data_IF_985674417100
#
_entry.id   IF_985674417100
#
_cell.length_a   1.000
_cell.length_b   1.000
_cell.length_c   1.000
_cell.angle_alpha   90.00
_cell.angle_beta   90.00
_cell.angle_gamma   90.00
#
_symmetry.space_group_name_H-M   'P 1'
#
loop_
_entity.id
_entity.type
_entity.pdbx_description
1 polymer ?
#
# COMPACT_ATOMS: atom_id res chain seq x y z
N UNK A 1 -24.88 -4.42 -19.82
CA UNK A 1 -24.27 -5.18 -21.14
C UNK A 1 -22.95 -5.01 -20.47
N UNK A 2 -22.49 -6.80 -20.23
CA UNK A 2 -21.11 -7.32 -19.51
C UNK A 2 -19.82 -6.52 -20.45
N UNK A 3 -18.93 -5.50 -19.90
CA UNK A 3 -17.64 -4.80 -20.07
C UNK A 3 -16.50 -5.81 -20.57
N UNK A 4 -15.95 -5.24 -21.79
CA UNK A 4 -14.71 -6.09 -22.33
C UNK A 4 -13.74 -5.76 -21.15
N UNK A 5 -13.20 -7.14 -20.46
CA UNK A 5 -11.94 -7.42 -19.83
C UNK A 5 -10.70 -8.02 -20.81
N UNK A 6 -10.42 -8.28 -22.25
CA UNK A 6 -9.40 -8.74 -22.46
C UNK A 6 -8.87 -8.37 -23.75
N UNK A 7 -7.87 -7.71 -23.96
CA UNK A 7 -7.71 -7.06 -25.41
C UNK A 7 -7.02 -8.48 -26.31
N UNK A 8 -7.58 -7.86 -27.71
CA UNK A 8 -7.38 -8.56 -28.97
C UNK A 8 -6.58 -8.23 -29.31
N UNK A 9 -5.45 -8.93 -30.52
CA UNK A 9 -4.33 -8.43 -31.33
C UNK A 9 -4.88 -7.03 -31.77
N UNK A 10 -5.86 -6.66 -32.32
CA UNK A 10 -6.65 -5.50 -33.22
C UNK A 10 -6.21 -4.69 -32.63
N UNK A 11 -6.85 -4.55 -31.18
CA UNK A 11 -6.76 -3.27 -30.43
C UNK A 11 -5.18 -3.36 -29.67
N UNK A 12 -4.60 -3.89 -29.77
CA UNK A 12 -3.22 -3.89 -29.14
C UNK A 12 -2.43 -3.47 -30.35
N UNK A 13 -2.56 -3.43 -31.70
CA UNK A 13 -2.02 -2.89 -32.69
C UNK A 13 -2.51 -1.56 -32.81
N UNK A 14 -3.80 -1.15 -32.28
CA UNK A 14 -4.44 -0.27 -32.39
C UNK A 14 -3.88 1.35 -31.13
N UNK A 15 -3.98 0.60 -30.20
CA UNK A 15 -3.26 1.65 -29.28
C UNK A 15 -1.27 1.79 -29.82
N UNK A 16 -0.60 0.64 -30.08
CA UNK A 16 0.80 1.24 -30.18
C UNK A 16 0.97 1.89 -31.51
N UNK A 17 0.40 1.72 -32.35
CA UNK A 17 -0.20 2.99 -33.58
C UNK A 17 -0.30 3.59 -33.09
N UNK A 18 -1.61 4.48 -32.31
CA UNK A 18 -1.95 6.03 -31.85
C UNK A 18 -0.96 6.55 -30.76
N UNK A 19 -0.51 5.59 -30.49
CA UNK A 19 0.82 5.90 -28.75
C UNK A 19 1.56 6.52 -30.30
N UNK A 20 2.06 5.73 -31.13
CA UNK A 20 3.13 6.64 -32.24
C UNK A 20 3.05 7.78 -33.22
N UNK A 21 1.75 7.74 -32.95
CA UNK A 21 1.31 9.41 -33.73
C UNK A 21 1.22 10.02 -32.67
N UNK A 22 1.69 9.85 -31.69
CA UNK A 22 1.55 11.00 -31.10
C UNK A 22 0.37 11.14 -29.76
N UNK A 23 -0.74 10.61 -29.45
CA UNK A 23 -2.00 10.55 -28.98
C UNK A 23 -1.92 10.35 -27.81
N UNK A 24 -2.66 10.99 -27.08
CA UNK A 24 -2.20 10.82 -25.17
C UNK A 24 -2.66 9.65 -24.69
N UNK A 25 -2.10 8.86 -23.77
CA UNK A 25 -2.46 8.03 -23.06
C UNK A 25 -4.33 7.54 -22.62
N UNK A 26 -4.62 9.47 -21.93
CA UNK A 26 -5.98 9.55 -21.98
C UNK A 26 -7.21 9.60 -22.79
N UNK A 27 -6.36 9.93 -24.08
CA UNK A 27 -7.82 9.95 -25.26
C UNK A 27 -7.45 8.88 -25.55
N UNK A 28 -6.93 7.92 -25.23
CA UNK A 28 -6.76 6.33 -25.81
C UNK A 28 -7.79 5.28 -24.69
N UNK A 29 -7.84 5.67 -23.61
CA UNK A 29 -8.70 5.38 -22.38
C UNK A 29 -10.09 5.60 -23.00
N UNK A 30 -10.39 6.74 -22.96
CA UNK A 30 -11.77 7.44 -23.50
C UNK A 30 -12.05 6.36 -24.95
N UNK A 31 -11.48 6.46 -25.91
CA UNK A 31 -12.07 5.97 -26.87
C UNK A 31 -12.33 4.23 -26.88
N UNK A 32 -11.45 3.54 -26.03
CA UNK A 32 -11.54 2.47 -25.48
C UNK A 32 -12.44 2.27 -24.71
N UNK A 33 -13.16 3.17 -23.25
CA UNK A 33 -13.97 3.19 -22.62
C UNK A 33 -15.33 3.21 -23.29
N UNK A 34 -15.55 4.47 -24.84
CA UNK A 34 -16.50 4.65 -25.70
C UNK A 34 -16.84 3.13 -26.03
N UNK A 35 -16.29 2.23 -26.46
CA UNK A 35 -16.39 1.09 -27.20
C UNK A 35 -16.59 -0.41 -25.91
N UNK A 36 -17.18 -0.05 -24.97
CA UNK A 36 -17.60 -0.62 -23.68
C UNK A 36 -16.47 -1.41 -23.46
N UNK A 37 -15.26 -1.29 -23.30
CA UNK A 37 -14.16 -1.92 -22.18
C UNK A 37 -14.68 -1.20 -20.79
N UNK A 38 -13.92 -1.51 -19.94
CA UNK A 38 -13.91 -1.81 -18.80
C UNK A 38 -12.92 -0.82 -18.26
N UNK A 39 -13.40 0.18 -17.77
CA UNK A 39 -12.63 1.76 -17.94
C UNK A 39 -11.43 1.36 -16.69
N UNK A 40 -10.75 0.54 -15.95
CA UNK A 40 -9.64 0.60 -15.34
C UNK A 40 -8.96 -0.60 -16.14
N UNK A 41 -9.56 -2.01 -17.18
CA UNK A 41 -8.64 -2.62 -17.74
C UNK A 41 -8.34 -1.51 -19.13
N UNK A 42 -8.95 -0.48 -19.51
CA UNK A 42 -8.59 0.30 -20.75
C UNK A 42 -7.38 0.95 -19.86
N UNK A 43 -7.87 1.50 -18.79
CA UNK A 43 -6.25 2.27 -18.09
C UNK A 43 -5.14 1.61 -17.97
N UNK A 44 -5.23 0.35 -17.36
CA UNK A 44 -4.10 -0.24 -17.00
C UNK A 44 -3.37 -1.27 -18.35
N UNK A 45 -4.29 -1.42 -19.31
CA UNK A 45 -3.95 -1.59 -20.58
C UNK A 45 -2.76 -0.32 -21.10
N UNK A 46 -3.49 0.58 -21.69
CA UNK A 46 -2.75 1.55 -22.44
C UNK A 46 -1.41 2.07 -21.54
N UNK A 47 -1.48 2.43 -20.19
CA UNK A 47 -0.58 2.35 -19.44
C UNK A 47 0.73 1.26 -19.16
N UNK A 48 0.07 0.14 -19.64
CA UNK A 48 1.33 -0.88 -20.02
C UNK A 48 1.61 -0.40 -21.68
N UNK A 49 1.26 -0.19 -22.15
CA UNK A 49 2.13 -0.19 -23.66
C UNK A 49 2.62 1.18 -23.85
N UNK A 50 2.01 2.36 -22.82
CA UNK A 50 2.73 3.81 -22.87
C UNK A 50 4.59 3.24 -22.15
N UNK A 51 4.19 2.42 -20.50
CA UNK A 51 5.45 2.24 -20.29
C UNK A 51 6.66 1.51 -20.82
N UNK A 52 5.77 0.71 -22.00
CA UNK A 52 7.02 -0.31 -23.05
C UNK A 52 7.09 0.35 -24.24
N UNK A 53 6.68 1.75 -24.15
CA UNK A 53 7.14 2.20 -25.85
C UNK A 53 8.04 3.55 -25.39
N UNK A 54 8.36 3.69 -23.79
CA UNK A 54 8.97 4.88 -23.65
C UNK A 54 10.54 4.05 -23.51
N UNK A 55 11.03 3.21 -24.00
CA UNK A 55 12.35 2.66 -23.76
C UNK A 55 12.51 1.83 -25.08
N UNK A 56 13.40 2.83 -26.06
CA UNK A 56 13.78 2.81 -27.52
C UNK A 56 14.34 1.72 -27.64
N UNK A 57 14.33 1.28 -28.83
CA UNK A 57 14.46 0.39 -29.97
C UNK A 57 14.07 -1.29 -29.87
N UNK A 58 13.58 -1.48 -31.15
CA UNK A 58 13.13 -2.96 -31.38
C UNK A 58 12.23 -3.15 -30.90
N UNK A 59 10.82 -3.33 -31.55
CA UNK A 59 9.85 -4.31 -32.07
C UNK A 59 9.86 -5.72 -32.64
N UNK A 60 10.26 -5.92 -31.97
CA UNK A 60 10.06 -7.82 -32.21
C UNK A 60 8.84 -8.09 -31.87
N UNK A 61 8.25 -8.97 -32.70
CA UNK A 61 6.49 -9.88 -32.16
C UNK A 61 6.46 -10.10 -31.13
N UNK A 62 5.54 -9.73 -30.34
CA UNK A 62 5.53 -10.70 -28.37
C UNK A 62 4.46 -11.71 -28.84
N UNK A 63 5.14 -12.65 -29.00
CA UNK A 63 4.33 -14.27 -28.93
C UNK A 63 4.07 -14.15 -27.33
N UNK A 64 2.67 -14.38 -27.65
CA UNK A 64 2.22 -14.68 -25.95
C UNK A 64 2.79 -16.10 -25.57
N UNK A 65 3.73 -16.22 -24.27
CA UNK A 65 4.24 -17.25 -23.61
C UNK A 65 2.99 -17.90 -22.87
N UNK A 66 3.21 -19.11 -23.59
CA UNK A 66 2.27 -20.33 -22.70
C UNK A 66 3.28 -20.82 -21.45
N UNK A 67 2.23 -21.28 -20.30
CA UNK A 67 3.06 -21.00 -19.09
C UNK A 67 4.77 -21.88 -19.47
N UNK A 68 5.56 -20.73 -19.04
CA UNK A 68 7.14 -21.44 -19.04
C UNK A 68 7.71 -20.11 -18.00
N UNK A 69 7.95 -20.57 -17.06
CA UNK A 69 8.94 -19.87 -15.71
C UNK A 69 8.69 -18.40 -15.41
N UNK A 70 8.87 -17.83 -14.16
CA UNK A 70 8.49 -16.85 -13.92
C UNK A 70 10.19 -15.73 -13.79
N UNK A 71 10.44 -15.27 -14.65
CA UNK A 71 11.33 -14.28 -14.91
C UNK A 71 10.37 -12.68 -14.47
N UNK A 72 10.89 -12.76 -13.23
CA UNK A 72 10.22 -11.30 -12.84
C UNK A 72 11.15 -9.89 -13.71
N UNK A 73 10.27 -9.63 -14.57
CA UNK A 73 11.35 -7.81 -14.67
C UNK A 73 10.96 -7.30 -13.83
N UNK A 74 12.35 -7.00 -13.66
CA UNK A 74 13.18 -6.27 -12.75
C UNK A 74 12.73 -5.12 -13.48
N UNK A 75 12.05 -4.72 -12.49
CA UNK A 75 12.15 -2.76 -12.81
C UNK A 75 13.42 -2.62 -11.42
N UNK A 76 14.50 -1.76 -12.72
CA UNK A 76 15.65 -1.44 -11.83
C UNK A 76 15.19 -0.41 -11.26
N UNK A 77 14.68 -0.33 -10.17
CA UNK A 77 14.60 0.45 -8.66
C UNK A 77 16.04 0.88 -8.39
N UNK A 78 16.37 1.99 -8.04
CA UNK A 78 17.90 2.01 -7.88
C UNK A 78 18.19 2.24 -6.52
N UNK A 79 17.13 0.98 -5.84
CA UNK A 79 17.27 0.89 -4.28
C UNK A 79 17.88 -0.16 -4.21
N UNK A 80 18.71 0.07 -3.19
CA UNK A 80 19.49 -0.70 -2.58
C UNK A 80 18.71 -1.22 -1.39
N UNK A 81 18.58 -3.07 -1.55
CA UNK A 81 18.29 -3.65 -0.57
C UNK A 81 18.89 -3.80 0.31
N UNK A 82 18.97 -3.89 1.71
CA UNK A 82 19.41 -4.80 2.73
C UNK A 82 18.88 -5.69 3.42
N UNK A 83 19.38 -6.30 4.70
CA UNK A 83 19.05 -6.87 5.33
C UNK A 83 17.83 -6.72 5.98
N UNK A 84 16.72 -7.33 5.53
CA UNK A 84 15.20 -6.99 6.41
C UNK A 84 15.36 -6.43 7.57
N UNK A 85 14.82 -5.48 8.91
CA UNK A 85 14.82 -5.32 10.14
C UNK A 85 13.88 -6.35 10.74
N UNK A 86 12.77 -7.40 10.55
CA UNK A 86 12.20 -8.16 10.65
C UNK A 86 13.08 -9.52 10.16
N UNK A 87 12.67 -10.66 11.46
CA UNK A 87 13.23 -11.83 10.59
C UNK A 87 12.89 -12.17 9.35
N UNK A 88 13.49 -12.94 8.41
CA UNK A 88 13.02 -13.25 7.54
C UNK A 88 12.83 -14.61 7.24
N UNK A 89 13.45 -15.06 8.24
CA UNK A 89 12.82 -16.85 8.91
C UNK A 89 11.78 -17.33 9.88
N UNK A 90 11.51 -18.50 10.13
CA UNK A 90 10.60 -19.03 10.73
C UNK A 90 9.22 -19.13 10.47
N UNK A 91 8.49 -19.62 10.77
CA UNK A 91 7.30 -19.30 10.68
C UNK A 91 6.31 -19.23 11.95
N UNK A 92 6.65 -18.05 12.75
CA UNK A 92 6.52 -17.52 13.72
C UNK A 92 7.44 -16.21 14.51
N UNK A 93 6.91 -15.29 15.16
CA UNK A 93 7.63 -13.88 15.79
C UNK A 93 7.72 -14.33 16.85
N UNK A 94 8.15 -14.16 17.65
CA UNK A 94 7.93 -14.00 19.31
C UNK A 94 7.98 -12.63 19.75
N UNK A 95 7.03 -11.96 20.57
CA UNK A 95 6.93 -10.81 21.21
C UNK A 95 6.71 -11.36 22.50
N UNK A 96 6.70 -10.43 23.49
CA UNK A 96 6.37 -10.65 25.04
C UNK A 96 5.57 -11.19 25.45
N UNK A 97 4.01 -10.48 24.76
CA UNK A 97 2.58 -11.69 25.11
C UNK A 97 2.49 -11.62 24.21
N UNK A 98 2.36 -12.17 22.70
CA UNK A 98 2.07 -12.90 21.67
C UNK A 98 3.04 -13.88 20.62
N UNK A 99 2.84 -14.78 20.56
CA UNK A 99 3.23 -15.53 19.04
C UNK A 99 2.66 -15.27 17.66
N UNK A 100 3.33 -14.18 17.20
CA UNK A 100 2.57 -13.93 16.23
C UNK A 100 3.31 -14.68 15.01
N UNK A 101 2.18 -15.25 13.97
CA UNK A 101 2.57 -16.10 12.60
C UNK A 101 2.97 -15.77 11.65
N UNK A 102 3.66 -15.84 11.02
CA UNK A 102 3.72 -15.29 9.57
C UNK A 102 3.17 -16.15 8.63
N UNK A 103 2.76 -15.71 7.60
CA UNK A 103 1.89 -15.93 6.72
C UNK A 103 2.49 -16.09 5.48
N UNK A 104 3.26 -14.99 4.95
CA UNK A 104 3.71 -14.69 3.73
C UNK A 104 5.48 -14.15 3.61
N UNK A 105 5.55 -13.86 2.92
CA UNK A 105 6.84 -13.22 2.72
C UNK A 105 7.12 -12.63 1.43
N UNK A 106 7.59 -12.02 0.99
CA UNK A 106 8.64 -11.44 -0.26
C UNK A 106 9.69 -10.88 -0.02
N UNK A 107 10.78 -10.96 -0.40
CA UNK A 107 11.81 -9.94 -0.17
C UNK A 107 12.02 -9.01 -0.27
N UNK A 108 11.46 -8.47 -1.87
CA UNK A 108 11.73 -7.61 -2.95
C UNK A 108 10.39 -7.03 -3.66
N UNK A 109 10.22 -6.43 -2.92
CA UNK A 109 9.96 -5.40 -1.95
C UNK A 109 9.73 -6.21 -0.57
N UNK A 110 10.33 -6.07 0.48
CA UNK A 110 10.21 -6.44 1.87
C UNK A 110 8.80 -6.28 2.54
N UNK A 111 8.05 -7.69 2.21
CA UNK A 111 6.49 -7.64 2.42
C UNK A 111 6.12 -8.67 3.33
N UNK A 112 5.90 -8.54 4.51
CA UNK A 112 5.28 -9.87 4.96
C UNK A 112 3.36 -9.70 5.45
N UNK A 113 3.07 -10.67 5.52
CA UNK A 113 1.43 -10.65 5.94
C UNK A 113 1.85 -11.83 7.09
N UNK A 114 1.03 -11.13 8.50
CA UNK A 114 0.84 -11.93 9.73
C UNK A 114 -0.47 -12.50 9.89
N UNK A 115 -0.85 -13.33 10.74
CA UNK A 115 -1.80 -13.93 11.33
C UNK A 115 -1.51 -13.65 13.55
N UNK A 116 -2.70 -13.42 13.79
CA UNK A 116 -2.53 -13.51 15.04
C UNK A 116 -1.65 -12.44 15.95
N UNK A 117 -1.94 -11.24 15.32
CA UNK A 117 -1.46 -10.36 15.66
C UNK A 117 -2.00 -9.51 16.70
N UNK A 118 -3.21 -9.66 16.66
CA UNK A 118 -3.85 -9.05 17.42
C UNK A 118 -5.07 -9.97 18.30
N UNK A 119 -5.78 -10.16 19.28
CA UNK A 119 -7.05 -10.92 19.52
C UNK A 119 -8.37 -9.90 19.27
N UNK A 120 -8.97 -10.88 18.68
CA UNK A 120 -10.61 -10.63 18.44
C UNK A 120 -11.01 -9.49 19.17
N UNK A 121 -11.15 -9.38 20.75
CA UNK A 121 -11.18 -8.83 21.81
C UNK A 121 -10.30 -7.22 21.50
N UNK A 122 -8.72 -7.17 21.10
CA UNK A 122 -7.89 -6.31 20.87
C UNK A 122 -8.57 -5.40 19.91
N UNK A 123 -9.24 -6.29 19.47
CA UNK A 123 -9.59 -5.55 17.42
C UNK A 123 -11.24 -4.74 18.09
N UNK A 124 -11.55 -5.14 19.21
CA UNK A 124 -12.91 -4.56 19.15
C UNK A 124 -12.97 -3.29 19.90
N UNK A 125 -11.70 -4.06 21.01
CA UNK A 125 -11.58 -2.65 21.82
C UNK A 125 -10.63 -1.43 21.08
N UNK A 126 -9.99 -1.99 19.75
CA UNK A 126 -9.49 -0.56 18.97
C UNK A 126 -10.65 0.32 18.22
N UNK A 127 -11.53 -0.65 18.10
CA UNK A 127 -12.58 -0.62 17.15
C UNK A 127 -13.63 0.68 18.28
N UNK A 128 -14.06 0.32 19.40
CA UNK A 128 -14.73 0.88 20.47
C UNK A 128 -14.07 2.23 20.87
N UNK A 129 -12.90 2.17 21.01
CA UNK A 129 -12.05 3.72 21.67
C UNK A 129 -11.94 4.73 20.43
N UNK A 130 -12.16 4.11 19.50
CA UNK A 130 -12.35 4.72 18.34
C UNK A 130 -13.76 6.00 17.13
N UNK A 131 -14.82 4.59 17.65
CA UNK A 131 -15.77 5.26 16.97
C UNK A 131 -16.72 6.53 17.08
N UNK A 132 -16.51 7.06 18.11
CA UNK A 132 -16.93 8.32 18.51
C UNK A 132 -16.14 9.77 18.33
N UNK A 133 -14.62 8.87 17.95
CA UNK A 133 -13.30 10.59 17.40
C UNK A 133 -13.83 10.48 15.90
N UNK A 134 -13.88 9.62 15.31
CA UNK A 134 -13.91 9.72 13.44
C UNK A 134 -13.65 10.72 12.90
N UNK A 135 -13.04 11.34 12.37
CA UNK A 135 -13.08 12.05 11.68
C UNK A 135 -12.83 12.09 9.89
N UNK A 136 -12.82 13.09 9.11
CA UNK A 136 -12.82 12.89 7.68
C UNK A 136 -11.15 12.75 7.71
N UNK A 137 -10.61 11.77 7.18
CA UNK A 137 -9.50 11.21 7.01
C UNK A 137 -8.66 12.77 5.91
N UNK A 138 -7.63 13.18 5.97
CA UNK A 138 -6.58 13.78 5.44
C UNK A 138 -5.30 13.25 4.93
N UNK A 139 -4.77 13.62 3.57
CA UNK A 139 -3.74 13.71 3.34
C UNK A 139 -3.01 14.95 2.97
N UNK A 140 -1.02 14.31 3.17
CA UNK A 140 -0.30 15.33 3.55
C UNK A 140 -0.46 16.25 1.96
N UNK A 141 -0.55 17.29 1.76
CA UNK A 141 -0.35 18.20 0.47
C UNK A 141 1.13 18.04 -0.02
N UNK A 142 1.27 17.84 -1.02
CA UNK A 142 3.15 17.18 -1.44
C UNK A 142 3.84 18.75 -2.00
N UNK A 143 3.12 19.87 -1.75
CA UNK A 143 3.79 21.26 -2.38
C UNK A 143 3.55 21.84 -0.95
N UNK A 144 2.78 21.62 -0.15
CA UNK A 144 3.14 22.56 1.20
C UNK A 144 2.94 21.93 2.20
N UNK A 145 2.79 20.49 2.37
CA UNK A 145 2.98 19.35 3.62
C UNK A 145 1.58 20.05 4.80
N UNK A 146 0.86 20.18 4.63
CA UNK A 146 -0.15 20.57 5.00
C UNK A 146 -1.12 19.33 4.78
N UNK A 147 -2.30 19.53 5.81
CA UNK A 147 -3.34 18.37 5.65
C UNK A 147 -4.15 18.82 4.69
N UNK A 148 -4.33 17.81 3.87
CA UNK A 148 -5.89 18.25 3.11
C UNK A 148 -7.17 16.80 2.72
N UNK A 149 -8.04 17.13 3.04
CA UNK A 149 -9.14 16.75 2.29
C UNK A 149 -9.56 16.18 0.81
N UNK A 150 -9.03 14.78 0.25
CA UNK A 150 -9.14 14.94 -0.89
C UNK A 150 -9.81 13.78 -1.41
N UNK A 151 -10.62 13.52 -2.58
CA UNK A 151 -11.51 11.86 -3.10
C UNK A 151 -10.85 11.21 -3.10
N UNK A 152 -9.21 11.19 -3.74
CA UNK A 152 -9.14 9.87 -3.12
C UNK A 152 -8.69 9.03 -2.18
N UNK A 153 -8.64 9.34 -0.88
CA UNK A 153 -8.98 9.38 0.20
C UNK A 153 -10.32 9.29 0.83
N UNK A 154 -11.10 8.58 1.34
CA UNK A 154 -12.44 8.35 1.33
C UNK A 154 -12.68 8.11 2.87
N UNK A 155 -11.86 7.65 3.75
CA UNK A 155 -11.81 7.43 5.10
C UNK A 155 -12.35 8.18 6.01
N UNK A 156 -12.81 8.21 7.07
CA UNK A 156 -12.71 8.54 8.34
C UNK A 156 -11.89 7.79 9.10
N UNK A 157 -11.26 8.46 9.93
CA UNK A 157 -9.50 8.00 10.82
C UNK A 157 -9.44 9.00 12.24
N UNK A 158 -8.69 8.76 12.68
CA UNK A 158 -8.30 9.27 14.30
C UNK A 158 -7.16 8.60 15.14
N UNK A 159 -6.49 8.86 15.86
CA UNK A 159 -5.11 8.28 16.24
C UNK A 159 -5.03 8.38 18.05
N UNK A 160 -4.14 7.34 18.22
CA UNK A 160 -3.88 7.18 19.45
C UNK A 160 -2.59 7.60 19.72
N UNK A 161 -2.18 8.37 20.27
CA UNK A 161 -0.75 8.96 20.86
C UNK A 161 0.17 7.77 21.39
N UNK A 162 1.11 7.58 21.43
CA UNK A 162 2.11 7.06 21.64
C UNK A 162 1.77 6.18 23.20
N UNK A 163 1.74 5.32 24.08
CA UNK A 163 1.55 4.96 25.27
C UNK A 163 0.55 5.58 25.79
N UNK A 164 -0.73 6.51 25.21
CA UNK A 164 -1.81 6.83 25.65
C UNK A 164 -2.64 6.59 26.80
N UNK A 165 -2.92 5.08 26.99
CA UNK A 165 -3.32 4.10 27.84
C UNK A 165 -2.60 2.68 27.89
N UNK A 166 -2.48 2.04 29.13
CA UNK A 166 -2.00 0.68 29.37
C UNK A 166 -2.16 -0.20 28.05
N UNK A 167 -3.47 -0.16 27.71
CA UNK A 167 -4.16 -1.10 26.39
C UNK A 167 -3.21 -0.59 24.85
N UNK A 168 -2.82 0.41 24.99
CA UNK A 168 -2.31 1.17 23.72
C UNK A 168 -0.67 0.93 23.68
N UNK A 169 -0.15 1.25 25.14
CA UNK A 169 1.21 0.80 25.55
C UNK A 169 1.54 -0.83 25.18
N UNK A 170 0.93 -1.35 25.76
CA UNK A 170 1.16 -2.89 25.69
C UNK A 170 1.07 -3.20 24.14
N UNK A 171 0.18 -2.79 23.21
CA UNK A 171 0.56 -2.46 22.09
C UNK A 171 1.82 -1.81 21.07
N UNK A 172 1.80 -0.74 21.31
CA UNK A 172 3.57 -0.38 21.08
C UNK A 172 4.48 -1.08 21.02
N UNK A 173 4.74 -1.99 22.68
CA UNK A 173 5.50 -2.60 22.62
C UNK A 173 5.91 -3.22 21.88
N UNK A 174 4.42 -4.78 21.41
CA UNK A 174 4.58 -5.54 20.69
C UNK A 174 4.38 -5.09 19.39
N UNK A 175 4.03 -4.39 18.71
CA UNK A 175 4.82 -3.67 17.32
C UNK A 175 6.16 -3.41 17.48
N UNK A 176 6.81 -2.96 18.44
CA UNK A 176 8.17 -2.19 18.57
C UNK A 176 8.76 -3.79 18.65
N UNK A 177 8.68 -4.53 19.23
CA UNK A 177 8.94 -5.90 18.89
C UNK A 177 9.22 -6.49 17.74
N UNK A 178 8.01 -6.46 17.46
CA UNK A 178 7.38 -7.19 15.61
C UNK A 178 8.22 -6.49 14.84
N UNK A 179 8.62 -5.25 14.66
CA UNK A 179 8.93 -4.03 13.61
C UNK A 179 10.81 -3.90 14.11
N UNK A 180 11.11 -4.76 14.89
CA UNK A 180 12.45 -4.57 15.53
C UNK A 180 12.62 -3.13 15.75
N UNK A 181 12.17 -1.96 16.24
CA UNK A 181 12.32 -0.83 15.82
C UNK A 181 11.41 -0.07 17.28
N UNK A 182 12.46 0.54 17.97
CA UNK A 182 12.40 1.37 19.47
C UNK A 182 10.95 2.24 19.45
N UNK A 183 10.10 1.68 20.16
CA UNK A 183 8.81 2.52 20.21
C UNK A 183 8.71 4.28 20.04
N UNK A 184 10.04 4.78 20.36
CA UNK A 184 10.20 6.24 20.68
C UNK A 184 10.38 6.89 18.74
N UNK A 185 10.44 5.82 18.25
CA UNK A 185 10.68 5.80 16.65
C UNK A 185 9.22 5.55 15.68
N UNK A 186 8.38 5.52 16.66
CA UNK A 186 6.96 5.04 16.06
C UNK A 186 6.02 6.41 16.04
N UNK A 187 5.40 6.46 15.24
CA UNK A 187 4.45 7.54 14.97
C UNK A 187 3.24 7.13 16.15
N UNK A 188 2.07 7.61 16.28
CA UNK A 188 0.57 6.97 17.11
C UNK A 188 -0.17 6.01 16.32
N UNK A 189 -0.87 5.50 16.88
CA UNK A 189 -1.41 4.42 16.29
C UNK A 189 -2.41 5.03 15.03
N UNK A 190 -2.73 5.15 13.98
CA UNK A 190 -3.63 5.47 13.13
C UNK A 190 -4.70 4.99 13.19
N UNK A 191 -6.19 4.76 13.62
CA UNK A 191 -7.67 3.91 12.96
C UNK A 191 -8.05 4.75 12.01
N UNK A 192 -8.38 3.85 10.88
CA UNK A 192 -9.11 4.25 9.74
C UNK A 192 -10.26 3.11 9.55
N UNK A 193 -11.59 3.87 9.39
CA UNK A 193 -12.82 3.39 8.81
C UNK A 193 -13.05 3.68 7.60
N UNK A 194 -13.63 2.72 6.61
CA UNK A 194 -13.64 2.81 5.14
C UNK A 194 -15.18 2.24 5.52
N UNK A 195 -16.29 3.02 4.73
CA UNK A 195 -17.82 2.79 4.16
C UNK A 195 -17.55 2.06 3.13
N UNK A 196 -18.96 1.75 2.55
CA UNK A 196 -19.25 0.84 1.45
C UNK A 196 -18.84 1.87 0.25
N UNK A 197 -17.99 1.57 -0.92
CA UNK A 197 -17.12 2.57 -1.50
C UNK A 197 -16.12 3.63 -1.63
N UNK A 198 -15.75 3.32 0.46
CA UNK A 198 -14.76 3.43 0.76
C UNK A 198 -13.48 2.70 0.15
N UNK A 199 -12.24 3.69 0.09
CA UNK A 199 -11.28 3.73 -1.09
C UNK A 199 -9.99 4.41 -0.43
N UNK A 200 -8.64 4.48 -0.52
CA UNK A 200 -7.69 4.89 -0.82
C UNK A 200 -6.29 4.56 -1.94
N UNK A 201 -6.31 5.12 -2.95
CA UNK A 201 -5.86 5.28 -4.20
C UNK A 201 -4.78 4.95 -3.85
N UNK A 202 -3.42 4.11 -4.56
CA UNK A 202 -1.97 3.99 -4.03
C UNK A 202 -1.59 4.78 -4.89
N UNK A 203 -0.87 4.72 -3.52
CA UNK A 203 0.31 6.34 -2.76
C UNK A 203 1.24 5.37 -1.78
N UNK A 204 2.31 6.17 -1.66
CA UNK A 204 3.66 5.97 -0.80
C UNK A 204 3.24 6.24 0.39
N UNK A 205 3.65 5.59 1.74
CA UNK A 205 3.50 5.81 3.08
C UNK A 205 5.21 6.99 3.65
N UNK A 206 5.86 6.86 2.80
CA UNK A 206 7.22 7.74 2.91
C UNK A 206 6.98 9.14 2.44
N UNK A 207 7.82 9.98 2.81
CA UNK A 207 7.74 11.63 2.12
C UNK A 207 8.18 11.13 0.84
N UNK A 208 8.32 11.59 -0.52
CA UNK A 208 9.17 11.57 -1.37
C UNK A 208 9.83 12.95 -0.80
N UNK A 209 11.24 12.50 -1.89
CA UNK A 209 12.43 13.07 -1.06
C UNK A 209 12.34 14.93 -2.29
N UNK A 210 11.42 14.92 -3.17
CA UNK A 210 11.80 15.06 -4.20
C UNK A 210 10.28 16.46 -4.33
N UNK A 211 9.39 16.17 -3.10
CA UNK A 211 8.30 17.27 -2.85
C UNK A 211 9.04 17.91 -2.24
N UNK A 212 8.20 19.26 -2.19
CA UNK A 212 8.85 20.55 -1.27
C UNK A 212 8.05 20.08 0.16
N UNK A 213 6.65 19.71 0.12
CA UNK A 213 5.93 19.84 1.64
C UNK A 213 6.82 18.53 2.04
N UNK A 214 7.70 17.39 1.54
CA UNK A 214 7.95 16.51 2.21
C UNK A 214 8.96 17.50 3.54
N UNK A 215 9.73 17.94 3.08
CA UNK A 215 10.73 18.46 4.35
C UNK A 215 9.92 19.11 5.58
N UNK A 216 8.48 19.29 5.37
CA UNK A 216 7.96 19.84 6.54
C UNK A 216 8.10 18.75 7.75
N UNK A 217 7.44 17.78 7.08
CA UNK A 217 7.33 16.13 8.14
C UNK A 217 8.60 15.58 8.58
N UNK A 218 9.88 15.65 7.34
CA UNK A 218 10.84 15.02 7.36
C UNK A 218 11.79 15.95 8.85
N UNK A 219 11.04 17.07 9.35
CA UNK A 219 12.03 17.47 10.15
C UNK A 219 11.87 16.85 11.67
N UNK A 220 10.73 15.86 12.11
CA UNK A 220 10.35 15.15 13.09
C UNK A 220 10.06 13.88 12.90
N UNK A 221 11.29 13.27 13.50
CA UNK A 221 11.70 11.85 13.10
C UNK A 221 12.48 11.11 11.97
N UNK A 222 12.37 12.16 11.01
CA UNK A 222 13.27 12.06 9.53
C UNK A 222 12.15 10.98 8.94
N UNK A 223 12.75 10.38 7.76
CA UNK A 223 11.96 9.70 6.93
C UNK A 223 10.77 8.31 7.92
N UNK A 224 10.00 8.07 7.07
CA UNK A 224 9.45 6.75 7.39
C UNK A 224 9.79 5.55 6.89
N UNK A 225 10.51 4.66 7.81
CA UNK A 225 11.23 3.20 7.03
C UNK A 225 10.32 2.50 7.09
N UNK A 226 9.07 1.75 7.49
CA UNK A 226 8.32 0.58 7.51
C UNK A 226 6.82 0.94 7.91
N UNK A 227 5.69 0.57 7.23
CA UNK A 227 4.21 0.63 7.69
C UNK A 227 4.13 -1.34 8.46
N UNK A 228 2.98 -1.12 8.90
CA UNK A 228 2.46 -2.03 9.41
C UNK A 228 0.77 -1.35 9.85
N UNK A 229 0.27 -1.98 8.88
CA UNK A 229 -1.59 -2.30 8.85
C UNK A 229 -2.02 -3.11 9.24
N UNK A 230 -2.93 -3.30 10.38
CA UNK A 230 -3.41 -3.74 11.18
C UNK A 230 -4.99 -4.14 10.88
N UNK A 231 -5.80 -5.40 10.44
CA UNK A 231 -7.08 -5.78 10.30
C UNK A 231 -7.73 -5.65 11.41
N UNK A 232 -8.72 -4.78 11.85
CA UNK A 232 -9.35 -5.16 13.37
C UNK A 232 -10.54 -5.86 12.61
N UNK A 233 -10.94 -6.03 11.40
CA UNK A 233 -12.17 -6.84 11.30
C UNK A 233 -12.14 -7.33 10.17
N UNK A 234 -13.18 -8.10 9.82
CA UNK A 234 -13.32 -8.80 8.36
C UNK A 234 -13.87 -8.22 7.65
N UNK A 235 -13.18 -8.24 5.85
CA UNK A 235 -14.45 -7.45 5.05
C UNK A 235 -15.11 -8.58 4.35
N UNK A 236 -16.50 -8.20 4.27
CA UNK A 236 -17.43 -9.26 3.33
C UNK A 236 -17.29 -9.05 1.83
N UNK A 237 -16.44 -8.13 1.17
CA UNK A 237 -16.13 -8.53 0.13
C UNK A 237 -15.42 -6.94 -0.38
N UNK A 238 -13.98 -7.33 -0.86
CA UNK A 238 -13.27 -6.02 -1.23
C UNK A 238 -12.72 -5.37 -0.09
N UNK A 239 -12.17 -4.07 -0.41
CA UNK A 239 -11.34 -3.64 0.83
C UNK A 239 -10.17 -4.01 0.97
N UNK A 240 -9.43 -4.99 -0.37
CA UNK A 240 -7.84 -5.64 0.11
C UNK A 240 -7.03 -4.34 0.34
N UNK A 241 -5.89 -4.70 0.43
CA UNK A 241 -4.23 -3.97 0.91
C UNK A 241 -3.81 -4.53 -0.70
N UNK A 242 -3.76 -3.41 -1.75
CA UNK A 242 -3.24 -4.06 -3.10
C UNK A 242 -1.41 -3.36 -3.03
N UNK A 243 -0.97 -4.53 -3.61
CA UNK A 243 0.39 -3.28 -3.84
C UNK A 243 0.55 -3.89 -5.79
N UNK A 244 -0.03 -2.62 -6.46
CA UNK A 244 0.47 -2.72 -8.06
C UNK A 244 1.20 -3.17 -8.66
N UNK A 245 2.47 -2.90 -8.02
CA UNK A 245 4.08 -2.86 -8.97
C UNK A 245 4.34 -4.54 -8.52
N UNK A 246 3.86 -5.44 -7.57
CA UNK A 246 4.07 -6.64 -7.77
C UNK A 246 3.00 -7.52 -7.61
N UNK A 247 1.47 -7.06 -8.15
CA UNK A 247 0.65 -7.45 -8.42
C UNK A 247 0.62 -8.43 -7.26
N UNK A 248 0.47 -8.04 -6.01
CA UNK A 248 -0.32 -8.58 -4.23
C UNK A 248 -1.54 -7.89 -3.61
N UNK A 249 -2.21 -8.81 -3.58
CA UNK A 249 -3.50 -8.16 -2.87
C UNK A 249 -3.80 -9.36 -1.40
N UNK A 250 -3.87 -8.33 -0.77
CA UNK A 250 -3.95 -8.85 0.83
C UNK A 250 -5.34 -8.70 1.30
N UNK A 251 -6.37 -9.97 1.62
CA UNK A 251 -7.88 -9.84 2.36
C UNK A 251 -7.58 -9.65 3.58
N UNK A 252 -8.22 -8.27 3.98
CA UNK A 252 -8.28 -8.25 5.39
C UNK A 252 -9.22 -9.34 5.93
N UNK A 253 -8.32 -9.37 6.95
CA UNK A 253 -8.96 -10.59 8.27
C UNK A 253 -8.26 -10.18 9.73
N UNK A 254 -9.80 -10.45 10.27
CA UNK A 254 -9.61 -9.44 11.83
C UNK A 254 -8.75 -10.26 12.65
N UNK A 255 -7.36 -9.47 13.14
CA UNK A 255 -6.34 -9.72 13.77
C UNK A 255 -5.22 -10.31 13.05
N UNK A 256 -5.37 -9.98 12.05
CA UNK A 256 -3.88 -10.44 10.91
C UNK A 256 -3.66 -8.78 10.58
N UNK A 257 -2.65 -8.73 10.09
CA UNK A 257 -1.57 -7.52 9.43
C UNK A 257 -0.86 -8.01 8.21
N UNK A 258 -0.26 -6.67 7.60
CA UNK A 258 0.88 -6.96 6.58
C UNK A 258 1.85 -5.60 6.61
N UNK A 259 3.15 -5.83 6.59
CA UNK A 259 3.92 -5.20 7.10
C UNK A 259 5.05 -5.21 6.15
N UNK A 260 5.70 -3.83 5.88
CA UNK A 260 6.10 -3.29 4.56
C UNK A 260 7.42 -2.40 4.86
N UNK A 261 8.39 -2.43 4.68
CA UNK A 261 9.85 -1.67 4.61
C UNK A 261 10.07 -1.25 3.12
N UNK A 262 10.32 0.38 3.20
CA UNK A 262 10.49 1.69 1.98
C UNK A 262 11.63 2.04 2.15
N UNK A 263 12.04 1.94 3.37
CA UNK A 263 13.36 3.03 3.47
C UNK A 263 14.17 2.29 4.16
N UNK A 264 15.91 2.35 3.44
CA UNK A 264 17.24 1.48 3.61
C UNK A 264 17.80 3.05 4.93
N UNK A 265 19.12 2.10 5.10
CA UNK A 265 19.84 3.19 5.91
C UNK A 265 20.66 4.82 4.97
N UNK A 266 20.70 4.55 4.10
CA UNK A 266 20.86 5.88 2.84
C UNK A 266 19.73 6.54 2.70
N UNK A 267 18.66 6.40 3.43
CA UNK A 267 17.37 7.30 3.09
C UNK A 267 17.16 7.19 1.81
N UNK A 268 17.31 5.92 0.84
CA UNK A 268 16.99 5.78 -0.50
C UNK A 268 15.47 4.90 -0.13
N UNK A 269 13.96 5.12 -1.16
CA UNK A 269 12.73 5.01 -0.81
C UNK A 269 12.91 4.00 -1.99
N UNK A 270 11.97 2.99 -1.88
CA UNK A 270 11.51 1.42 -2.66
C UNK A 270 10.04 1.80 -3.16
N UNK A 271 10.11 2.31 -4.94
CA UNK A 271 8.93 2.58 -5.39
C UNK A 271 8.13 0.80 -5.11
N UNK A 272 8.61 0.35 -5.76
CA UNK A 272 7.53 -1.31 -5.28
C UNK A 272 6.66 -1.50 -4.24
N UNK A 273 6.89 -0.51 -3.32
CA UNK A 273 6.16 -0.51 -1.70
C UNK A 273 4.38 0.52 -2.37
N UNK A 274 4.37 0.93 -3.47
CA UNK A 274 3.29 1.97 -3.58
C UNK A 274 2.39 0.88 -3.26
N UNK A 275 1.28 1.26 -2.55
CA UNK A 275 0.30 0.56 -2.38
C UNK A 275 -1.38 0.97 -2.26
N UNK A 276 -2.09 0.82 -1.70
CA UNK A 276 -3.45 1.24 -1.78
C UNK A 276 -4.24 -0.07 -1.01
N UNK A 277 -5.67 1.01 -0.89
CA UNK A 277 -7.47 0.52 -0.11
C UNK A 277 -8.17 0.22 -1.28
N UNK A 278 -7.72 -1.00 -2.33
CA UNK A 278 -9.57 -1.51 -2.95
C UNK A 278 -10.82 -1.28 -2.40
N UNK A 279 -11.42 -0.78 -3.04
CA UNK A 279 -12.82 -0.39 -2.61
C UNK A 279 -13.62 -1.46 -1.92
N UNK A 280 -14.41 -0.91 -0.26
CA UNK A 280 -15.30 -1.75 -0.25
C UNK A 280 -16.45 -2.04 -1.23
N UNK A 281 -16.75 -2.98 -1.12
CA UNK A 281 -17.56 -3.53 -1.88
C UNK A 281 -19.22 -3.87 -0.73
N UNK A 282 -19.04 -4.42 0.12
CA UNK A 282 -19.68 -4.89 0.88
C UNK A 282 -19.58 -4.74 2.37
N UNK A 283 -20.01 -4.22 4.07
CA UNK A 283 -19.93 -4.34 4.88
C UNK A 283 -19.13 -2.98 4.96
N UNK A 284 -17.98 -3.12 6.25
CA UNK A 284 -16.94 -1.73 6.23
C UNK A 284 -15.64 -2.11 6.58
N UNK A 285 -14.78 -1.52 6.64
CA UNK A 285 -13.13 -1.86 6.20
C UNK A 285 -12.60 -1.12 7.69
N UNK A 286 -11.94 -1.70 8.83
CA UNK A 286 -11.67 -0.93 9.73
C UNK A 286 -10.07 -1.85 9.91
N UNK A 287 -8.77 -0.68 9.86
CA UNK A 287 -7.52 -1.09 10.26
C UNK A 287 -7.03 0.18 11.15
N UNK A 288 -5.92 -0.45 11.77
CA UNK A 288 -4.88 0.35 12.74
C UNK A 288 -3.72 0.18 11.82
N UNK A 289 -3.22 1.05 11.53
CA UNK A 289 -1.26 1.47 10.82
C UNK A 289 -0.19 1.98 11.72
N UNK A 290 0.11 1.45 12.05
CA UNK A 290 1.70 1.84 12.95
C UNK A 290 2.91 2.13 11.77
N UNK A 291 3.16 3.79 11.94
CA UNK A 291 4.25 3.95 11.17
C UNK A 291 5.70 3.99 11.87
N UNK A 292 6.99 3.51 11.48
CA UNK A 292 8.28 3.68 11.96
C UNK A 292 9.00 4.50 11.36
N UNK A 293 9.87 5.71 12.05
CA UNK A 293 10.36 6.65 11.15
C UNK A 293 11.96 6.08 11.84
N UNK A 294 12.89 7.07 11.13
CA UNK A 294 14.52 6.98 11.06
C UNK A 294 14.67 7.09 12.50
N UNK A 295 14.29 8.69 13.11
CA UNK A 295 15.18 9.16 14.49
C UNK A 295 13.45 8.74 15.56
N UNK A 296 14.17 9.27 16.58
CA UNK A 296 13.05 9.76 17.36
C UNK A 296 11.73 11.03 16.89
N UNK A 297 10.73 10.60 17.32
CA UNK A 297 9.52 10.88 16.86
C UNK A 297 8.53 11.35 18.20
N UNK A 298 8.51 12.85 17.85
CA UNK A 298 7.59 13.59 19.15
C UNK A 298 6.94 14.44 18.79
#
# INVERSE_FOLDING_TARGET
MSKITHLSPEWQSWILENLGRGCTPQSLVEVMVGKSFDPMFANAIVFHFVSASGQGQGATAVTLPGAESGQQRAIKSGYVYETPRIPMQGSVIKTADRDVKVVMRIEKPVVLVFDNLLSPEECDEMVRLSEKKLKRSAIVDPTTGRDEIIDDRTSFGTFFHVRESEFVAMLDERLSQLMQWPVEKGEGIQILNYQVGGEYKPHYDYFPPQDQGSHVHLRNGGQRVSTLIMYLNDVEDGGETIFPEIGLSVTPRKGSAVYFEYCNSTSQVDPLTLHGGAPVRKGEKWIATKWMREQNFS
#
